data_IF_891437815760
#
_entry.id   IF_891437815760
#
_cell.length_a   1.000
_cell.length_b   1.000
_cell.length_c   1.000
_cell.angle_alpha   90.00
_cell.angle_beta   90.00
_cell.angle_gamma   90.00
#
_symmetry.space_group_name_H-M   'P 1'
#
loop_
_entity.id
_entity.type
_entity.pdbx_description
1 polymer ?
#
# COMPACT_ATOMS: atom_id res chain seq x y z
N UNK A 1 -15.79 28.44 2.96
CA UNK A 1 -15.90 27.07 1.76
C UNK A 1 -14.82 26.78 1.23
N UNK A 2 -13.73 27.76 0.80
CA UNK A 2 -12.30 27.40 0.53
C UNK A 2 -12.04 26.03 1.14
N UNK A 3 -11.72 26.02 2.51
CA UNK A 3 -11.20 24.92 3.45
C UNK A 3 -11.87 23.94 3.21
N UNK A 4 -12.78 23.89 3.24
CA UNK A 4 -13.34 22.32 2.77
C UNK A 4 -13.13 21.65 1.51
N UNK A 5 -13.88 22.57 0.71
CA UNK A 5 -13.33 21.67 -0.94
C UNK A 5 -11.69 21.48 -0.76
N UNK A 6 -10.54 22.00 -0.34
CA UNK A 6 -9.51 21.88 -0.62
C UNK A 6 -8.92 20.85 0.38
N UNK A 7 -9.74 20.69 1.82
CA UNK A 7 -9.62 18.94 2.03
C UNK A 7 -9.91 18.11 1.72
N UNK A 8 -11.39 18.36 0.77
CA UNK A 8 -11.66 17.09 -0.20
C UNK A 8 -10.72 16.70 -1.11
N UNK A 9 -10.09 17.49 -2.02
CA UNK A 9 -9.34 17.85 -2.73
C UNK A 9 -7.59 16.57 -2.09
N UNK A 10 -7.30 17.16 -1.15
CA UNK A 10 -6.03 17.03 -0.49
C UNK A 10 -6.47 15.35 -0.13
N UNK A 11 -7.27 14.83 0.75
CA UNK A 11 -7.86 13.40 0.66
C UNK A 11 -7.96 12.62 -0.57
N UNK A 12 -8.69 12.93 -1.59
CA UNK A 12 -8.20 12.15 -2.33
C UNK A 12 -7.24 11.90 -3.04
N UNK A 13 -6.22 13.28 -3.57
CA UNK A 13 -4.96 12.75 -3.93
C UNK A 13 -4.47 12.03 -3.43
N UNK A 14 -4.51 12.06 -1.29
CA UNK A 14 -3.63 11.40 -0.49
C UNK A 14 -3.69 9.81 -0.85
N UNK A 15 -5.56 9.78 -1.07
CA UNK A 15 -5.91 8.47 -1.29
C UNK A 15 -5.23 7.74 -2.56
N UNK A 16 -5.27 8.38 -3.91
CA UNK A 16 -4.72 7.88 -4.95
C UNK A 16 -3.13 7.73 -4.53
N UNK A 17 -2.21 8.30 -4.08
CA UNK A 17 -1.15 8.28 -3.68
C UNK A 17 -1.32 7.19 -2.89
N UNK A 18 -1.90 6.88 -2.11
CA UNK A 18 -1.99 5.48 -1.07
C UNK A 18 -1.92 4.13 -2.35
N UNK A 19 -2.76 3.85 -3.12
CA UNK A 19 -3.21 3.46 -4.30
C UNK A 19 -1.89 3.08 -4.63
N UNK A 20 -1.35 3.92 -4.99
CA UNK A 20 -0.11 3.45 -6.48
C UNK A 20 0.96 3.18 -5.13
N UNK A 21 1.27 3.67 -4.18
CA UNK A 21 2.09 2.68 -3.01
C UNK A 21 1.62 1.42 -2.65
N UNK A 22 0.49 1.20 -2.48
CA UNK A 22 -0.05 -0.07 -2.44
C UNK A 22 0.30 -1.32 -3.62
N UNK A 23 -0.06 -0.67 -4.89
CA UNK A 23 0.72 -1.44 -6.32
C UNK A 23 1.95 -1.40 -6.41
N UNK A 24 2.66 -0.46 -5.75
CA UNK A 24 4.55 -0.50 -5.63
C UNK A 24 4.78 -1.35 -5.13
N UNK A 25 4.32 -1.69 -3.83
CA UNK A 25 4.51 -2.36 -2.73
C UNK A 25 4.37 -4.36 -3.31
N UNK A 26 2.80 -4.01 -3.75
CA UNK A 26 2.80 -5.51 -4.21
C UNK A 26 3.70 -6.24 -5.04
N UNK A 27 3.89 -5.40 -6.38
CA UNK A 27 5.14 -5.72 -7.15
C UNK A 27 6.16 -5.83 -6.46
N UNK A 28 6.72 -4.68 -5.69
CA UNK A 28 7.88 -5.32 -4.81
C UNK A 28 7.99 -6.79 -4.04
N UNK A 29 6.86 -7.29 -3.49
CA UNK A 29 6.57 -8.51 -3.04
C UNK A 29 6.80 -9.65 -3.70
N UNK A 30 5.77 -9.55 -4.81
CA UNK A 30 6.01 -10.45 -6.44
C UNK A 30 7.95 -10.34 -6.77
N UNK A 31 8.22 -9.60 -7.12
CA UNK A 31 10.13 -9.47 -7.19
C UNK A 31 10.47 -10.45 -6.53
N UNK A 32 10.45 -9.97 -5.28
CA UNK A 32 11.03 -10.61 -3.84
C UNK A 32 10.60 -12.43 -3.84
N UNK A 33 9.47 -12.53 -4.36
CA UNK A 33 9.24 -13.98 -4.42
C UNK A 33 9.64 -14.70 -5.78
N UNK A 34 10.29 -14.05 -6.33
CA UNK A 34 10.82 -14.72 -7.44
C UNK A 34 12.41 -15.08 -7.06
N UNK A 35 12.81 -13.84 -6.75
CA UNK A 35 14.13 -13.37 -6.30
C UNK A 35 14.56 -14.60 -5.54
N UNK A 36 13.56 -14.96 -3.82
CA UNK A 36 14.17 -15.53 -3.37
C UNK A 36 13.61 -17.45 -3.78
N UNK A 37 12.74 -17.57 -4.47
CA UNK A 37 12.51 -19.27 -5.51
C UNK A 37 13.65 -19.37 -6.40
N UNK A 38 14.37 -18.20 -7.33
CA UNK A 38 15.25 -18.33 -7.90
C UNK A 38 16.45 -19.05 -7.40
N UNK A 39 16.84 -18.13 -5.63
CA UNK A 39 17.95 -18.44 -5.00
C UNK A 39 17.77 -20.08 -4.23
N UNK A 40 16.52 -20.20 -4.21
CA UNK A 40 16.22 -21.49 -3.48
C UNK A 40 16.82 -22.41 -4.45
N UNK A 41 16.56 -22.87 -6.21
CA UNK A 41 16.64 -23.37 -7.03
C UNK A 41 18.57 -23.36 -7.76
N UNK A 42 19.15 -22.50 -7.13
CA UNK A 42 20.52 -22.17 -7.07
C UNK A 42 21.24 -22.85 -5.99
N UNK A 43 20.37 -23.03 -5.04
CA UNK A 43 21.02 -23.49 -3.53
C UNK A 43 21.04 -24.95 -3.64
N UNK A 44 19.58 -25.23 -4.35
CA UNK A 44 19.78 -26.88 -4.44
C UNK A 44 20.81 -27.27 -5.66
N UNK A 45 21.07 -26.71 -6.74
CA UNK A 45 22.04 -26.96 -7.65
C UNK A 45 23.90 -26.58 -6.74
N UNK A 46 23.97 -26.35 -5.65
CA UNK A 46 25.19 -26.00 -5.41
C UNK A 46 25.83 -24.37 -5.75
N UNK A 47 24.75 -23.96 -6.19
CA UNK A 47 25.60 -22.52 -6.94
C UNK A 47 26.05 -21.49 -5.94
N UNK A 48 24.95 -21.35 -4.42
CA UNK A 48 25.00 -20.54 -4.01
C UNK A 48 25.00 -21.30 -2.68
N UNK A 49 24.87 -19.90 -1.26
CA UNK A 49 24.92 -20.43 0.05
C UNK A 49 24.03 -20.32 0.83
N UNK A 50 23.54 -21.21 1.99
CA UNK A 50 22.54 -21.20 3.08
C UNK A 50 22.11 -19.61 3.38
N UNK A 51 23.18 -19.14 3.34
CA UNK A 51 23.03 -17.53 3.60
C UNK A 51 22.45 -16.96 3.20
N UNK A 52 22.81 -16.83 1.49
CA UNK A 52 22.21 -16.12 0.71
C UNK A 52 20.62 -16.58 0.80
N UNK A 53 20.36 -17.79 0.70
CA UNK A 53 19.21 -18.20 0.66
C UNK A 53 17.88 -17.51 2.31
N UNK A 54 18.74 -17.77 3.08
CA UNK A 54 18.25 -16.72 4.19
C UNK A 54 17.95 -15.33 4.09
N UNK A 55 18.93 -14.33 3.50
CA UNK A 55 18.72 -13.41 3.16
C UNK A 55 17.49 -13.29 2.49
N UNK A 56 17.79 -13.45 1.26
CA UNK A 56 16.28 -13.30 0.22
C UNK A 56 14.78 -13.70 0.96
N UNK A 57 15.16 -14.63 2.20
CA UNK A 57 13.61 -15.28 2.72
C UNK A 57 13.31 -14.01 3.87
N UNK A 58 14.66 -13.05 4.13
CA UNK A 58 14.32 -12.32 5.02
C UNK A 58 13.65 -11.02 4.04
N UNK A 59 14.30 -10.45 3.57
CA UNK A 59 14.06 -9.50 2.31
C UNK A 59 12.69 -9.65 2.36
N UNK A 60 11.93 -11.04 1.33
CA UNK A 60 11.03 -11.40 0.88
C UNK A 60 9.83 -10.95 2.13
N UNK A 61 10.08 -11.12 3.44
CA UNK A 61 9.49 -11.08 4.99
C UNK A 61 9.30 -9.76 4.89
N UNK A 62 10.32 -8.54 5.21
CA UNK A 62 10.44 -7.37 5.12
C UNK A 62 9.32 -7.02 3.45
N UNK A 63 9.23 -7.27 2.37
CA UNK A 63 8.32 -6.94 1.45
C UNK A 63 7.07 -7.03 1.70
N UNK A 64 6.59 -7.95 2.26
CA UNK A 64 5.40 -8.40 2.95
C UNK A 64 4.83 -7.70 3.92
N UNK A 65 5.72 -7.49 4.72
CA UNK A 65 5.39 -6.31 5.85
C UNK A 65 5.29 -5.11 5.20
N UNK A 66 5.64 -4.43 4.17
CA UNK A 66 5.58 -3.14 3.63
C UNK A 66 4.18 -3.22 2.74
N UNK A 67 4.10 -4.51 2.42
CA UNK A 67 2.69 -4.25 1.68
C UNK A 67 1.35 -4.27 2.67
N UNK A 68 1.29 -4.94 3.23
CA UNK A 68 0.32 -5.13 4.56
C UNK A 68 0.22 -3.70 5.44
N UNK A 69 1.63 -3.01 5.15
CA UNK A 69 1.44 -1.63 5.95
C UNK A 69 1.00 -0.52 4.70
N UNK A 70 1.42 -0.63 3.56
CA UNK A 70 0.83 -0.17 2.38
C UNK A 70 -0.77 -0.24 2.51
N UNK A 71 -1.10 -1.06 2.28
CA UNK A 71 -2.88 -1.66 2.61
C UNK A 71 -3.19 -0.86 3.73
N UNK A 72 -2.83 -0.72 4.80
CA UNK A 72 -3.35 -0.02 6.31
C UNK A 72 -3.17 1.17 5.92
N UNK A 73 -2.38 1.74 4.94
CA UNK A 73 -2.30 3.22 4.92
C UNK A 73 -3.52 3.86 3.76
N UNK A 74 -3.51 2.74 2.79
CA UNK A 74 -4.68 2.92 2.11
C UNK A 74 -6.35 3.40 2.41
N UNK A 75 -6.19 2.50 3.03
CA UNK A 75 -7.37 1.90 4.02
C UNK A 75 -7.93 3.47 5.24
N UNK A 76 -6.74 3.53 5.78
CA UNK A 76 -7.32 5.09 6.53
C UNK A 76 -7.22 6.33 5.51
N UNK A 77 -6.55 6.23 4.18
CA UNK A 77 -6.70 7.36 3.48
C UNK A 77 -8.14 7.16 2.95
N UNK A 78 -8.79 6.39 2.14
CA UNK A 78 -9.96 6.09 2.26
C UNK A 78 -10.87 6.83 3.43
N UNK A 79 -10.98 6.60 4.54
CA UNK A 79 -11.60 6.74 6.20
C UNK A 79 -11.86 8.32 5.70
N UNK A 80 -10.07 8.76 6.03
CA UNK A 80 -10.10 9.77 5.27
C UNK A 80 -10.95 11.25 4.71
N UNK A 81 -11.10 10.48 3.69
CA UNK A 81 -11.72 10.47 2.01
C UNK A 81 -12.87 10.84 2.52
N UNK A 82 -13.75 10.23 3.33
CA UNK A 82 -15.17 9.69 3.02
C UNK A 82 -15.46 10.70 4.78
N UNK A 83 -14.64 10.95 5.04
CA UNK A 83 -14.68 11.74 6.87
C UNK A 83 -14.79 12.94 5.98
N UNK A 84 -14.13 13.51 4.87
CA UNK A 84 -13.36 14.57 4.52
C UNK A 84 -15.40 15.56 3.59
N UNK A 85 -15.35 14.22 2.77
CA UNK A 85 -16.81 14.24 2.06
C UNK A 85 -18.12 14.30 2.75
N UNK A 86 -18.00 13.66 3.71
CA UNK A 86 -19.39 13.73 5.10
C UNK A 86 -19.51 15.26 5.17
N UNK A 87 -17.92 16.08 5.72
CA UNK A 87 -18.35 16.97 6.29
C UNK A 87 -18.51 17.92 5.52
N UNK A 88 -18.33 17.86 4.55
CA UNK A 88 -18.34 18.97 3.26
C UNK A 88 -20.17 18.85 2.53
N UNK A 89 -20.83 17.58 3.06
CA UNK A 89 -22.40 17.34 2.69
C UNK A 89 -23.06 17.89 3.66
N UNK A 90 -22.28 17.92 5.22
CA UNK A 90 -23.27 18.60 5.82
C UNK A 90 -23.17 19.86 6.06
N UNK A 91 -21.86 20.15 5.76
CA UNK A 91 -21.81 21.47 5.90
C UNK A 91 -22.59 22.27 4.94
N UNK A 92 -22.93 21.95 3.56
CA UNK A 92 -24.00 22.56 2.32
C UNK A 92 -25.28 22.02 2.44
N UNK A 93 -26.02 21.95 4.14
CA UNK A 93 -26.92 21.23 4.38
C UNK A 93 -27.66 20.25 2.76
N UNK A 94 -26.20 19.22 2.60
CA UNK A 94 -26.97 18.44 1.20
C UNK A 94 -27.39 17.20 2.18
N UNK A 95 -28.94 16.80 2.38
CA UNK A 95 -29.60 16.02 2.66
C UNK A 95 -29.01 14.76 1.41
N UNK A 96 -28.65 13.70 1.86
CA UNK A 96 -28.32 12.69 0.83
C UNK A 96 -29.62 11.67 1.19
N UNK A 97 -30.71 12.21 0.43
CA UNK A 97 -31.79 11.47 0.41
C UNK A 97 -31.70 9.65 -0.35
N UNK A 98 -31.68 9.03 0.63
CA UNK A 98 -32.44 7.22 0.48
C UNK A 98 -32.46 6.90 -1.42
#
# INVERSE_FOLDING_TARGET
EENVESDVRNALQAMRSAQYALTAATQARVAAEEIYASEERQFRGGLTTYYLVLQRQTELAAARGREVQARTNLNKAISTFNRSTGRTLTANNVEVSK
#
